data_IF_094228978762
#
_entry.id   IF_094228978762
#
_cell.length_a   1.000
_cell.length_b   1.000
_cell.length_c   1.000
_cell.angle_alpha   90.00
_cell.angle_beta   90.00
_cell.angle_gamma   90.00
#
_symmetry.space_group_name_H-M   'P 1'
#
loop_
_entity.id
_entity.type
_entity.pdbx_description
1 polymer ?
#
# COMPACT_ATOMS: atom_id res chain seq x y z
N UNK A 1 -12.37 12.62 -7.06
CA UNK A 1 -11.72 12.19 -8.29
C UNK A 1 -10.94 11.17 -8.04
N UNK A 2 -11.41 10.04 -8.43
CA UNK A 2 -10.27 8.48 -8.17
C UNK A 2 -9.31 8.71 -9.58
N UNK A 3 -8.10 9.30 -8.64
CA UNK A 3 -6.48 9.45 -9.37
C UNK A 3 -6.46 8.13 -9.94
N UNK A 4 -6.57 7.27 -8.98
CA UNK A 4 -5.87 5.56 -9.38
C UNK A 4 -6.46 4.65 -10.49
N UNK A 5 -8.05 5.31 -11.32
CA UNK A 5 -9.03 5.07 -12.04
C UNK A 5 -8.06 5.02 -13.18
N UNK A 6 -7.77 6.50 -13.16
CA UNK A 6 -7.20 7.93 -14.02
C UNK A 6 -6.08 7.06 -14.93
N UNK A 7 -4.92 6.86 -13.80
CA UNK A 7 -3.50 7.05 -13.73
C UNK A 7 -3.39 5.38 -14.59
N UNK A 8 -4.65 4.53 -13.93
CA UNK A 8 -4.46 3.17 -14.63
C UNK A 8 -5.19 2.86 -16.09
N UNK A 9 -5.70 3.58 -16.18
CA UNK A 9 -6.58 3.73 -17.76
C UNK A 9 -5.96 4.80 -18.73
N UNK A 10 -4.93 5.45 -18.07
CA UNK A 10 -4.06 6.09 -19.48
C UNK A 10 -3.11 5.29 -19.75
N UNK A 11 -2.52 4.22 -18.63
CA UNK A 11 -1.22 3.75 -19.21
C UNK A 11 -1.13 1.82 -19.75
N UNK A 12 -2.84 1.60 -19.44
CA UNK A 12 -2.90 0.10 -20.25
C UNK A 12 -4.04 0.20 -21.33
N UNK A 13 -3.79 0.16 -22.62
CA UNK A 13 -5.06 -0.82 -23.05
C UNK A 13 -5.22 -2.29 -22.73
N UNK A 14 -6.20 -2.64 -22.18
CA UNK A 14 -6.41 -3.86 -21.24
C UNK A 14 -7.13 -4.64 -22.64
N UNK A 15 -6.52 -5.71 -23.75
CA UNK A 15 -6.71 -6.49 -23.90
C UNK A 15 -7.52 -7.52 -23.63
N UNK A 16 -7.26 -8.05 -22.06
CA UNK A 16 -8.05 -8.58 -21.95
C UNK A 16 -8.45 -8.86 -20.14
N UNK A 17 -9.85 -8.80 -19.74
CA UNK A 17 -9.76 -9.01 -17.93
C UNK A 17 -8.76 -9.57 -17.42
N UNK A 18 -8.03 -10.91 -17.68
CA UNK A 18 -7.17 -11.77 -16.99
C UNK A 18 -5.40 -10.92 -16.61
N UNK A 19 -5.47 -9.96 -17.73
CA UNK A 19 -4.23 -9.11 -18.27
C UNK A 19 -4.54 -8.26 -17.11
N UNK A 20 -5.86 -7.31 -17.42
CA UNK A 20 -5.77 -6.60 -16.41
C UNK A 20 -5.60 -6.30 -14.89
N UNK A 21 -6.32 -7.76 -14.53
CA UNK A 21 -5.79 -8.12 -12.86
C UNK A 21 -4.36 -8.43 -12.52
N UNK A 22 -3.84 -8.99 -13.79
CA UNK A 22 -2.43 -9.53 -13.58
C UNK A 22 -1.63 -7.83 -13.60
N UNK A 23 -1.85 -6.81 -14.12
CA UNK A 23 -1.55 -5.56 -14.12
C UNK A 23 -1.98 -4.66 -12.63
N UNK A 24 -2.94 -5.11 -12.69
CA UNK A 24 -3.05 -4.47 -11.12
C UNK A 24 -2.53 -4.84 -10.24
N UNK A 25 -2.47 -6.36 -9.82
CA UNK A 25 -1.83 -7.07 -8.47
C UNK A 25 -0.44 -6.47 -8.81
N UNK A 26 0.44 -6.45 -10.00
CA UNK A 26 1.31 -5.97 -9.90
C UNK A 26 2.01 -4.74 -9.92
N UNK A 27 1.11 -3.44 -10.27
CA UNK A 27 1.09 -2.62 -10.19
C UNK A 27 0.83 -1.57 -8.43
N UNK A 28 -0.18 -2.69 -7.55
CA UNK A 28 -0.70 -2.58 -6.33
C UNK A 28 0.35 -2.95 -5.71
N UNK A 29 1.56 -3.74 -5.87
CA UNK A 29 2.60 -4.24 -5.09
C UNK A 29 3.85 -3.50 -5.57
N UNK A 30 3.83 -2.77 -6.16
CA UNK A 30 4.94 -1.60 -6.61
C UNK A 30 4.36 -0.39 -5.90
N UNK A 31 2.92 0.03 -6.06
CA UNK A 31 2.50 1.18 -5.35
C UNK A 31 3.16 0.69 -3.54
N UNK A 32 2.42 -0.38 -3.25
CA UNK A 32 2.90 -0.38 -1.38
C UNK A 32 4.02 -0.19 -1.14
N UNK A 33 4.43 -0.91 -2.16
CA UNK A 33 6.16 -0.83 -1.40
C UNK A 33 6.96 0.05 -1.99
N UNK A 34 6.99 0.57 -2.96
CA UNK A 34 8.14 1.44 -3.35
C UNK A 34 7.52 3.31 -3.41
N UNK A 35 6.23 3.41 -3.48
CA UNK A 35 5.58 4.72 -3.63
C UNK A 35 5.58 5.74 -2.40
N UNK A 36 6.32 6.55 -1.96
CA UNK A 36 5.92 7.14 -1.15
C UNK A 36 5.65 8.42 -0.90
N UNK A 37 4.65 8.55 -0.25
CA UNK A 37 3.35 9.48 0.04
C UNK A 37 3.58 10.28 0.87
N UNK A 38 3.19 11.75 0.81
CA UNK A 38 3.93 12.86 1.57
C UNK A 38 2.93 12.93 2.35
N UNK A 39 1.28 12.53 2.31
CA UNK A 39 0.15 12.06 3.77
C UNK A 39 0.59 10.87 4.59
N UNK A 40 1.86 10.05 4.46
CA UNK A 40 2.08 9.24 5.32
C UNK A 40 3.94 9.77 5.72
N UNK A 41 3.90 10.44 5.78
CA UNK A 41 5.76 11.25 5.50
C UNK A 41 6.64 11.19 4.98
N UNK A 42 6.33 10.72 3.53
CA UNK A 42 7.12 10.24 2.41
C UNK A 42 7.60 8.98 2.60
N UNK A 43 7.10 8.02 2.94
CA UNK A 43 7.09 6.75 3.16
C UNK A 43 6.15 5.58 2.49
N UNK A 44 6.20 4.80 2.32
CA UNK A 44 5.83 3.34 1.21
C UNK A 44 4.32 3.13 2.34
N UNK A 45 3.33 3.09 1.65
CA UNK A 45 2.26 2.25 2.52
C UNK A 45 2.16 0.73 3.36
N UNK A 46 2.90 0.48 2.62
CA UNK A 46 3.66 -0.96 3.22
C UNK A 46 4.22 -0.66 4.58
N UNK A 47 5.50 0.22 4.60
CA UNK A 47 6.33 0.85 5.64
C UNK A 47 5.19 1.21 6.86
N UNK A 48 4.42 2.26 6.53
CA UNK A 48 3.20 3.10 7.64
C UNK A 48 2.44 1.81 8.37
N UNK A 49 2.15 0.85 7.19
CA UNK A 49 1.87 -0.55 8.19
C UNK A 49 2.71 -1.20 9.19
N UNK A 50 3.36 -1.28 8.69
CA UNK A 50 5.09 -1.76 9.75
C UNK A 50 4.98 -1.08 11.11
N UNK A 51 4.92 0.04 11.05
CA UNK A 51 5.37 0.93 11.62
C UNK A 51 3.85 1.19 12.91
N UNK A 52 2.52 1.21 12.12
CA UNK A 52 1.65 1.19 12.82
C UNK A 52 1.81 -0.19 13.80
N UNK A 53 1.91 -1.49 13.14
CA UNK A 53 1.58 -2.99 13.78
C UNK A 53 2.15 -2.75 14.81
N UNK A 54 4.19 -2.34 14.91
CA UNK A 54 5.36 -1.93 15.72
C UNK A 54 4.34 -0.87 16.92
N UNK A 55 3.57 0.18 16.78
CA UNK A 55 3.09 1.12 17.71
C UNK A 55 2.11 -0.07 18.30
N UNK A 56 1.05 -0.76 17.63
CA UNK A 56 0.15 -1.42 18.41
C UNK A 56 0.60 -2.71 19.56
N UNK A 57 1.90 -3.19 18.75
CA UNK A 57 2.51 -4.31 19.74
C UNK A 57 3.58 -3.47 20.89
N UNK A 58 3.71 -2.13 20.91
CA UNK A 58 4.66 -1.34 21.85
C UNK A 58 3.22 -1.06 23.10
N UNK A 59 1.90 -0.82 22.41
CA UNK A 59 1.11 -0.64 23.14
C UNK A 59 0.13 -1.59 23.70
N UNK A 60 1.21 -2.68 23.87
CA UNK A 60 0.35 -3.73 24.20
C UNK A 60 0.84 -3.71 25.54
N UNK A 61 0.31 -3.57 26.75
CA UNK A 61 0.84 -3.78 27.86
C UNK A 61 1.45 -5.28 28.45
N UNK A 62 2.37 -4.80 28.69
CA UNK A 62 3.43 -6.12 28.94
C UNK A 62 2.85 -6.22 30.76
N UNK A 63 2.29 -6.90 30.70
CA UNK A 63 1.49 -7.55 31.75
C UNK A 63 2.54 -7.43 33.33
N UNK A 64 2.06 -6.74 34.46
CA UNK A 64 3.34 -6.60 35.77
C UNK A 64 4.07 -7.61 35.88
N UNK A 65 5.17 -7.63 35.81
CA UNK A 65 5.90 -8.38 36.67
C UNK A 65 5.87 -8.46 37.97
N UNK A 66 4.63 -9.15 38.53
CA UNK A 66 4.74 -9.51 40.01
C UNK A 66 4.90 -11.38 40.01
#
# INVERSE_FOLDING_TARGET
HNRLRDELLEDEMFDDPAHASHCLRLWSERYNTHHPHSSLGFIPPTEYANQWHQTQEALKPTGPKN
#
